data_IF_992753967657
#
_entry.id   IF_992753967657
#
_cell.length_a   1.000
_cell.length_b   1.000
_cell.length_c   1.000
_cell.angle_alpha   90.00
_cell.angle_beta   90.00
_cell.angle_gamma   90.00
#
_symmetry.space_group_name_H-M   'P 1'
#
loop_
_entity.id
_entity.type
_entity.pdbx_description
1 polymer ?
#
# COMPACT_ATOMS: atom_id res chain seq x y z
N UNK A 1 -21.31 -31.50 79.62
CA UNK A 1 -22.02 -31.56 78.56
C UNK A 1 -22.95 -30.90 78.49
N UNK A 2 -23.29 -29.97 77.49
CA UNK A 2 -23.54 -31.08 76.08
C UNK A 2 -23.44 -30.38 74.78
N UNK A 3 -22.75 -31.00 73.53
CA UNK A 3 -22.19 -30.41 72.59
C UNK A 3 -23.49 -30.36 71.47
N UNK A 4 -24.04 -29.00 70.61
CA UNK A 4 -24.45 -28.85 69.99
C UNK A 4 -23.91 -28.00 68.78
N UNK A 5 -23.47 -28.30 67.82
CA UNK A 5 -23.35 -27.81 66.23
C UNK A 5 -23.44 -26.75 65.43
N UNK A 6 -22.10 -27.13 65.07
CA UNK A 6 -21.89 -26.07 63.72
C UNK A 6 -23.07 -25.81 63.04
N UNK A 7 -22.75 -24.39 62.03
CA UNK A 7 -23.43 -24.69 61.34
C UNK A 7 -22.79 -23.30 60.43
N UNK A 8 -21.84 -24.11 59.33
CA UNK A 8 -21.85 -23.24 58.15
C UNK A 8 -22.91 -22.52 57.18
N UNK A 9 -23.06 -21.25 57.12
CA UNK A 9 -24.08 -20.78 56.40
C UNK A 9 -23.58 -19.80 55.72
N UNK A 10 -22.50 -20.34 54.38
CA UNK A 10 -22.84 -19.41 53.11
C UNK A 10 -22.30 -18.64 53.11
N UNK A 11 -21.45 -18.13 52.89
CA UNK A 11 -20.92 -16.54 51.98
C UNK A 11 -22.25 -16.39 50.85
N UNK A 12 -22.82 -15.74 50.68
CA UNK A 12 -23.54 -15.61 49.37
C UNK A 12 -22.85 -14.53 48.53
N UNK A 13 -22.69 -15.63 47.17
CA UNK A 13 -21.81 -14.82 46.71
C UNK A 13 -21.70 -13.75 45.71
N UNK A 14 -20.62 -13.01 45.86
CA UNK A 14 -20.43 -11.58 44.75
C UNK A 14 -20.32 -12.55 43.50
N UNK A 15 -21.79 -11.93 42.80
CA UNK A 15 -22.29 -12.03 41.15
C UNK A 15 -20.77 -11.61 40.53
N UNK A 16 -20.01 -12.02 39.99
CA UNK A 16 -19.01 -11.92 38.94
C UNK A 16 -19.41 -11.31 37.50
N UNK A 17 -19.28 -10.14 37.60
CA UNK A 17 -18.99 -9.17 36.44
C UNK A 17 -18.07 -10.16 35.42
N UNK A 18 -18.98 -11.05 34.59
CA UNK A 18 -18.34 -11.92 33.37
C UNK A 18 -18.59 -10.69 32.40
N UNK A 19 -17.22 -9.54 32.26
CA UNK A 19 -17.08 -9.03 30.99
C UNK A 19 -16.72 -9.82 30.01
N UNK A 20 -17.47 -9.88 29.23
CA UNK A 20 -17.36 -10.74 28.04
C UNK A 20 -15.38 -10.39 27.60
N UNK A 21 -14.47 -11.04 27.44
CA UNK A 21 -13.24 -10.28 26.53
C UNK A 21 -13.48 -10.38 25.55
N UNK A 22 -14.41 -9.61 24.58
CA UNK A 22 -14.06 -9.64 23.21
C UNK A 22 -12.36 -8.89 23.03
N UNK A 23 -11.86 -9.51 22.18
CA UNK A 23 -10.46 -8.60 22.09
C UNK A 23 -10.58 -7.67 21.65
N UNK A 24 -9.59 -6.64 22.18
CA UNK A 24 -10.49 -5.36 21.09
C UNK A 24 -10.23 -5.30 19.56
N UNK A 25 -10.66 -4.65 18.87
CA UNK A 25 -10.61 -5.00 16.93
C UNK A 25 -8.84 -4.16 17.13
N UNK A 26 -8.46 -5.04 15.84
CA UNK A 26 -6.96 -4.60 15.33
C UNK A 26 -6.81 -2.63 14.91
N UNK A 27 -5.94 -2.56 15.71
CA UNK A 27 -6.08 -0.78 15.40
C UNK A 27 -5.04 -0.76 14.21
N UNK A 28 -5.62 0.04 13.27
CA UNK A 28 -4.35 0.69 12.23
C UNK A 28 -3.20 0.50 12.28
N UNK A 29 -2.46 0.92 13.18
CA UNK A 29 -1.06 0.76 13.93
C UNK A 29 -0.48 -0.80 13.54
N UNK A 30 -1.52 -1.63 14.20
CA UNK A 30 -1.09 -3.25 14.90
C UNK A 30 -1.02 -3.87 13.23
N UNK A 31 -2.17 -3.46 12.06
CA UNK A 31 -2.74 -4.10 11.29
C UNK A 31 -1.48 -3.89 10.27
N UNK A 32 -0.94 -2.34 9.99
CA UNK A 32 -0.18 -1.78 8.99
C UNK A 32 1.29 -2.65 9.65
N UNK A 33 1.58 -2.49 10.80
CA UNK A 33 3.35 -3.54 11.21
C UNK A 33 3.32 -4.30 10.81
N UNK A 34 2.71 -5.82 10.18
CA UNK A 34 2.62 -6.76 9.78
C UNK A 34 3.27 -6.38 7.95
N UNK A 35 3.12 -5.29 7.81
CA UNK A 35 3.64 -5.15 6.04
C UNK A 35 5.34 -4.82 6.15
N UNK A 36 5.31 -4.30 7.65
CA UNK A 36 7.36 -3.62 7.40
C UNK A 36 8.39 -4.54 7.44
N UNK A 37 7.96 -6.19 7.52
CA UNK A 37 8.73 -7.16 6.91
C UNK A 37 9.13 -7.31 5.77
N UNK A 38 8.33 -6.78 4.70
CA UNK A 38 8.83 -6.26 3.18
C UNK A 38 8.70 -4.89 2.79
N UNK A 39 7.79 -4.21 3.16
CA UNK A 39 7.71 -2.66 2.71
C UNK A 39 8.45 -1.90 3.59
N UNK A 40 9.07 -2.12 4.80
CA UNK A 40 9.91 -1.30 5.10
C UNK A 40 9.17 -0.48 6.65
N UNK A 41 10.02 -0.48 7.58
CA UNK A 41 9.07 0.61 8.51
C UNK A 41 8.64 1.60 8.24
N UNK A 42 7.38 1.84 8.41
CA UNK A 42 6.71 2.62 8.34
C UNK A 42 5.68 2.55 6.56
N UNK A 43 6.19 1.09 6.28
CA UNK A 43 6.10 1.35 4.42
C UNK A 43 6.91 2.08 3.76
N UNK A 44 8.01 2.58 4.76
CA UNK A 44 9.19 3.19 3.62
C UNK A 44 10.28 1.56 3.22
N UNK A 45 10.02 1.61 1.68
CA UNK A 45 10.84 0.07 1.34
C UNK A 45 11.84 0.76 1.14
N UNK A 46 12.92 -0.45 1.64
CA UNK A 46 14.46 -0.31 1.29
C UNK A 46 14.75 -1.40 0.11
N UNK A 47 15.03 -1.43 -1.18
CA UNK A 47 15.50 -2.14 -2.33
C UNK A 47 14.23 -2.17 -3.64
N UNK A 48 14.86 -2.56 -4.76
CA UNK A 48 14.07 -2.01 -5.53
C UNK A 48 13.15 -2.39 -6.30
N UNK A 49 12.53 -3.24 -5.60
CA UNK A 49 11.26 -3.75 -6.34
C UNK A 49 9.97 -3.99 -5.35
N UNK A 50 10.04 -3.80 -4.47
CA UNK A 50 8.84 -3.50 -3.58
C UNK A 50 9.05 -2.86 -3.05
N UNK A 51 7.61 -1.60 -3.86
CA UNK A 51 6.92 -0.61 -3.30
C UNK A 51 7.18 -0.05 -2.14
N UNK A 52 7.21 1.34 -1.94
CA UNK A 52 7.20 2.45 -0.79
C UNK A 52 5.30 2.56 -0.71
N UNK A 53 4.61 2.12 0.35
CA UNK A 53 3.56 2.40 0.80
C UNK A 53 3.36 3.75 1.43
N UNK A 54 4.14 4.18 2.40
CA UNK A 54 4.46 5.80 2.70
C UNK A 54 4.33 6.38 2.47
N UNK A 55 2.76 7.83 2.63
CA UNK A 55 2.75 8.40 1.88
C UNK A 55 1.75 8.39 0.02
N UNK A 56 1.35 7.41 -0.05
CA UNK A 56 0.34 6.83 -1.28
C UNK A 56 -0.75 7.51 -0.34
N UNK A 57 -1.62 7.59 -1.58
CA UNK A 57 -3.09 7.65 -1.07
C UNK A 57 -3.86 6.79 -0.04
N UNK A 58 -4.65 7.06 0.46
CA UNK A 58 -5.33 6.08 1.49
C UNK A 58 -6.47 5.09 0.59
N UNK A 59 -7.22 5.74 -0.59
CA UNK A 59 -7.98 5.38 -1.27
C UNK A 59 -6.80 4.01 -2.32
N UNK A 60 -5.66 4.74 -2.87
CA UNK A 60 -5.25 4.02 -3.43
C UNK A 60 -4.69 2.54 -2.96
N UNK A 61 -4.26 2.73 -1.55
CA UNK A 61 -3.83 1.08 -1.00
C UNK A 61 -4.87 0.37 -1.05
N UNK A 62 -5.97 1.25 -0.42
CA UNK A 62 -7.63 0.05 -0.01
C UNK A 62 -7.79 -0.81 -1.37
N UNK A 63 -7.38 0.05 -2.38
CA UNK A 63 -8.03 -0.63 -3.91
C UNK A 63 -7.19 -1.01 -4.32
N UNK A 64 -6.11 -1.30 -4.21
CA UNK A 64 -4.80 -2.26 -4.64
C UNK A 64 -4.49 -3.28 -3.69
N UNK A 65 -5.25 -3.18 -2.64
CA UNK A 65 -5.52 -4.52 -1.64
C UNK A 65 -6.87 -5.44 -1.71
N UNK A 66 -7.60 -4.37 -2.44
CA UNK A 66 -9.35 -5.01 -3.01
C UNK A 66 -8.97 -5.76 -4.19
N UNK A 67 -8.18 -4.89 -5.69
CA UNK A 67 -7.64 -5.69 -6.27
C UNK A 67 -6.61 -7.05 -6.32
N UNK A 68 -6.06 -6.91 -5.55
CA UNK A 68 -5.16 -8.26 -4.98
C UNK A 68 -5.92 -9.31 -4.72
N UNK A 69 -6.98 -9.48 -3.49
CA UNK A 69 -7.86 -9.98 -2.96
C UNK A 69 -8.53 -10.79 -3.96
N UNK A 70 -9.29 -10.10 -4.95
CA UNK A 70 -10.08 -10.31 -5.95
C UNK A 70 -9.36 -11.11 -7.09
N UNK A 71 -7.87 -10.80 -7.05
CA UNK A 71 -7.42 -11.38 -8.24
C UNK A 71 -7.19 -10.58 -9.71
N UNK A 72 -7.60 -9.35 -9.56
CA UNK A 72 -7.49 -8.51 -10.45
C UNK A 72 -6.27 -7.78 -10.90
N UNK A 73 -5.58 -7.64 -9.94
CA UNK A 73 -4.16 -7.21 -9.43
C UNK A 73 -3.52 -8.41 -9.46
N UNK A 74 -2.47 -9.29 -10.06
CA UNK A 74 -1.57 -10.36 -9.68
C UNK A 74 -0.51 -9.35 -8.92
N UNK A 75 0.40 -10.09 -8.09
CA UNK A 75 1.88 -9.98 -7.81
C UNK A 75 2.17 -11.21 -6.78
N UNK A 76 3.14 -11.12 -6.96
CA UNK A 76 4.17 -12.73 -6.10
C UNK A 76 3.80 -13.11 -5.04
N UNK A 77 3.08 -11.81 -4.23
CA UNK A 77 2.71 -12.49 -2.74
C UNK A 77 1.37 -11.97 -2.03
N UNK A 78 0.94 -10.72 -2.55
CA UNK A 78 0.52 -9.78 -2.20
C UNK A 78 -1.09 -9.95 -2.29
N UNK A 79 -1.13 -10.88 -3.52
CA UNK A 79 -2.76 -11.82 -3.70
C UNK A 79 -2.92 -12.97 -2.26
N UNK A 80 -2.42 -13.61 -1.79
CA UNK A 80 -1.76 -14.33 -0.63
C UNK A 80 -2.11 -13.66 0.52
N UNK A 81 -1.39 -12.58 0.64
CA UNK A 81 -1.03 -11.37 1.84
C UNK A 81 -2.88 -10.79 2.06
N UNK A 82 -3.38 -10.41 0.94
CA UNK A 82 -4.78 -9.74 0.64
C UNK A 82 -5.93 -10.42 1.06
N UNK A 83 -5.95 -11.78 1.12
CA UNK A 83 -6.82 -12.46 1.53
C UNK A 83 -7.17 -12.88 2.74
N UNK A 84 -5.82 -12.61 4.00
CA UNK A 84 -5.86 -12.59 5.43
C UNK A 84 -6.82 -11.40 6.13
N UNK A 85 -7.01 -9.97 5.00
CA UNK A 85 -7.54 -9.36 5.47
C UNK A 85 -9.16 -8.95 4.95
N UNK A 86 -9.97 -7.78 5.76
CA UNK A 86 -10.93 -7.27 5.62
C UNK A 86 -10.76 -5.93 4.61
N UNK A 87 -12.14 -5.79 4.19
CA UNK A 87 -12.12 -4.63 3.14
C UNK A 87 -12.03 -3.08 4.48
N UNK A 88 -12.63 -3.58 5.56
CA UNK A 88 -12.19 -2.38 6.82
C UNK A 88 -11.24 -2.19 7.28
N UNK A 89 -10.00 -3.46 7.28
CA UNK A 89 -8.54 -3.21 7.87
C UNK A 89 -7.83 -2.75 6.08
N UNK A 90 -8.46 -2.65 4.71
CA UNK A 90 -8.09 -2.27 3.83
C UNK A 90 -8.29 -0.89 3.97
N UNK A 91 -8.94 -0.10 4.43
CA UNK A 91 -9.08 1.32 4.27
C UNK A 91 -8.55 1.41 5.91
N UNK A 92 -8.82 1.18 6.77
CA UNK A 92 -7.57 1.46 8.23
C UNK A 92 -6.18 1.41 7.84
N UNK A 93 -5.60 0.42 7.02
CA UNK A 93 -4.07 0.02 6.34
C UNK A 93 -3.21 1.64 5.97
N UNK A 94 -4.90 1.98 4.58
CA UNK A 94 -4.65 2.81 3.82
C UNK A 94 -4.63 4.39 4.43
N UNK A 95 -5.18 4.66 5.61
CA UNK A 95 -5.46 5.97 6.39
C UNK A 95 -4.07 5.92 7.41
N UNK A 96 -3.47 4.79 7.49
CA UNK A 96 -1.89 4.47 8.24
C UNK A 96 -1.05 5.04 7.92
N UNK A 97 -1.05 4.54 6.57
CA UNK A 97 0.32 4.87 5.42
C UNK A 97 0.11 5.77 4.65
N UNK A 98 -0.49 6.53 4.43
CA UNK A 98 -1.06 7.52 3.94
C UNK A 98 -0.54 9.18 5.02
N UNK A 99 -0.64 8.89 5.87
CA UNK A 99 -0.25 9.63 6.89
C UNK A 99 1.30 9.55 7.54
N UNK A 100 2.38 8.50 6.28
CA UNK A 100 3.75 8.27 6.28
C UNK A 100 4.39 9.53 5.48
N UNK A 101 5.20 9.94 6.15
CA UNK A 101 6.14 10.49 4.90
C UNK A 101 6.87 9.40 4.18
N UNK A 102 6.54 9.42 3.01
CA UNK A 102 7.36 9.38 1.61
C UNK A 102 8.76 9.52 1.78
N UNK A 103 9.62 8.53 1.59
CA UNK A 103 11.10 8.67 1.43
C UNK A 103 11.35 8.36 0.11
N UNK A 104 12.35 9.65 -0.08
CA UNK A 104 12.61 9.25 -1.66
C UNK A 104 14.23 8.72 -1.08
N UNK A 105 14.64 7.49 -2.17
CA UNK A 105 15.90 6.85 -2.01
C UNK A 105 16.62 7.10 -3.34
N UNK A 106 18.12 7.13 -2.83
CA UNK A 106 18.86 7.99 -4.15
C UNK A 106 19.31 6.34 -5.26
N UNK A 107 18.77 6.56 -6.49
CA UNK A 107 18.71 5.86 -7.56
C UNK A 107 19.70 6.42 -8.85
N UNK A 108 19.83 4.94 -9.41
CA UNK A 108 20.70 5.44 -10.32
C UNK A 108 19.75 5.87 -11.45
N UNK A 109 20.40 6.71 -12.06
CA UNK A 109 19.21 7.31 -13.68
C UNK A 109 20.19 7.32 -14.76
N UNK A 110 19.88 7.48 -16.20
CA UNK A 110 20.26 7.51 -17.09
C UNK A 110 19.93 9.27 -17.47
N UNK A 111 20.39 10.10 -17.59
CA UNK A 111 20.50 11.64 -16.96
C UNK A 111 19.65 12.24 -19.03
N UNK A 112 20.02 11.31 -20.05
CA UNK A 112 19.45 11.31 -21.49
C UNK A 112 17.97 10.96 -21.39
N UNK A 113 17.44 10.12 -20.20
CA UNK A 113 16.34 9.45 -19.78
C UNK A 113 15.33 10.18 -19.28
N UNK A 114 16.12 10.78 -18.26
CA UNK A 114 15.35 12.21 -17.67
C UNK A 114 15.05 12.92 -18.10
N UNK A 115 15.49 13.34 -18.91
CA UNK A 115 15.17 14.40 -20.18
C UNK A 115 13.95 14.26 -20.81
N UNK A 116 14.20 13.04 -21.28
CA UNK A 116 12.79 12.50 -22.50
C UNK A 116 11.73 12.06 -21.54
N UNK A 117 11.90 11.70 -20.57
CA UNK A 117 10.85 10.88 -19.42
C UNK A 117 9.89 12.30 -18.98
N UNK A 118 10.70 13.50 -18.55
CA UNK A 118 10.13 14.42 -18.01
C UNK A 118 9.11 15.41 -19.17
N UNK A 119 9.74 15.09 -20.84
CA UNK A 119 8.65 15.67 -21.71
C UNK A 119 7.35 14.47 -22.18
N UNK A 120 7.71 13.20 -21.45
CA UNK A 120 6.56 12.37 -21.66
C UNK A 120 5.46 12.76 -20.68
N UNK A 121 5.86 12.76 -19.57
CA UNK A 121 5.68 12.89 -18.33
C UNK A 121 4.29 14.06 -18.66
N UNK A 122 4.74 15.50 -19.12
CA UNK A 122 4.57 16.72 -19.47
C UNK A 122 3.09 16.37 -20.71
N UNK A 123 3.22 15.83 -21.71
CA UNK A 123 2.32 15.30 -22.22
C UNK A 123 1.55 14.20 -22.23
N UNK A 124 1.35 13.39 -21.10
CA UNK A 124 0.70 12.02 -21.31
C UNK A 124 0.26 11.97 -20.18
N UNK A 125 0.77 12.51 -18.78
CA UNK A 125 0.86 11.86 -17.75
C UNK A 125 0.31 12.72 -16.48
N UNK A 126 0.47 14.20 -16.92
CA UNK A 126 0.26 15.28 -15.70
C UNK A 126 -1.00 15.41 -15.72
N UNK A 127 -1.71 15.40 -16.20
CA UNK A 127 -3.46 15.67 -15.83
C UNK A 127 -3.64 14.62 -14.90
N UNK A 128 -3.22 13.75 -14.83
CA UNK A 128 -3.56 12.65 -13.58
C UNK A 128 -2.59 12.86 -12.24
N UNK A 129 -1.34 12.56 -12.70
CA UNK A 129 -0.16 12.62 -11.72
C UNK A 129 0.32 13.92 -11.79
N UNK A 130 -0.12 14.47 -10.91
CA UNK A 130 0.70 15.96 -11.10
C UNK A 130 1.88 16.24 -10.09
N UNK A 131 2.54 17.99 -10.24
CA UNK A 131 3.87 17.68 -9.49
C UNK A 131 4.91 16.63 -9.86
N UNK A 132 5.08 15.91 -11.36
CA UNK A 132 5.74 15.63 -11.68
C UNK A 132 5.40 14.29 -11.23
N UNK A 133 4.68 13.44 -10.71
CA UNK A 133 3.89 12.19 -10.05
C UNK A 133 4.33 11.74 -8.91
N UNK A 134 4.42 13.32 -7.75
CA UNK A 134 4.25 13.62 -6.86
C UNK A 134 3.28 13.08 -6.00
N UNK A 135 2.23 13.61 -6.89
CA UNK A 135 0.48 13.42 -6.33
C UNK A 135 0.19 12.92 -7.66
N UNK A 136 -1.81 12.13 -7.04
CA UNK A 136 -2.34 11.47 -8.21
C UNK A 136 -3.82 12.56 -7.63
N UNK A 137 -4.57 12.24 -8.35
CA UNK A 137 -6.25 12.16 -8.08
C UNK A 137 -6.65 11.07 -7.90
N UNK A 138 -6.77 10.16 -9.13
CA UNK A 138 -7.07 8.73 -8.55
C UNK A 138 -6.18 7.55 -8.67
N UNK A 139 -4.71 8.05 -8.37
CA UNK A 139 -4.14 7.03 -8.51
C UNK A 139 -2.92 7.16 -7.62
N UNK A 140 -1.63 6.45 -7.47
CA UNK A 140 -0.87 6.18 -6.73
C UNK A 140 0.65 7.28 -6.93
N UNK A 141 1.25 7.80 -5.74
CA UNK A 141 2.74 8.37 -5.86
C UNK A 141 3.57 7.52 -6.80
N UNK A 142 4.13 8.31 -7.85
CA UNK A 142 5.29 7.56 -8.53
C UNK A 142 6.56 8.40 -9.05
N UNK A 143 6.47 9.45 -8.11
CA UNK A 143 7.69 9.82 -8.09
C UNK A 143 8.76 9.80 -7.05
N UNK A 144 9.83 8.89 -7.18
CA UNK A 144 10.43 8.32 -6.23
C UNK A 144 10.59 7.43 -5.84
N UNK A 145 9.31 6.46 -6.70
CA UNK A 145 9.19 4.98 -6.21
C UNK A 145 10.27 4.28 -6.74
N UNK A 146 10.90 3.07 -6.21
CA UNK A 146 11.63 2.55 -6.79
C UNK A 146 11.68 1.80 -8.61
N UNK A 147 12.51 2.46 -8.91
CA UNK A 147 12.56 1.95 -10.34
C UNK A 147 12.30 0.72 -10.95
N UNK A 148 12.92 -0.24 -10.37
CA UNK A 148 12.04 -1.61 -10.72
C UNK A 148 10.55 -2.27 -10.34
N UNK A 149 10.58 -1.48 -9.40
CA UNK A 149 8.69 -1.53 -9.28
C UNK A 149 7.95 -0.32 -10.10
N UNK A 150 8.54 0.25 -11.15
CA UNK A 150 7.85 0.76 -11.97
C UNK A 150 8.07 0.24 -12.85
N UNK A 151 9.17 -0.21 -13.35
CA UNK A 151 9.44 -1.22 -14.19
C UNK A 151 8.64 -2.52 -14.67
N UNK A 152 8.26 -3.18 -13.96
CA UNK A 152 7.37 -3.92 -13.46
C UNK A 152 6.33 -3.79 -13.36
N UNK A 153 5.77 -2.27 -13.17
CA UNK A 153 4.39 -1.98 -12.80
C UNK A 153 4.15 -1.55 -14.63
N UNK A 154 5.02 -1.34 -15.23
CA UNK A 154 4.79 -0.47 -16.69
C UNK A 154 4.73 -1.91 -17.65
N UNK A 155 5.51 -2.77 -17.54
CA UNK A 155 5.20 -4.18 -17.82
C UNK A 155 3.67 -4.57 -17.92
N UNK A 156 3.54 -4.59 -16.47
CA UNK A 156 2.29 -5.56 -15.99
C UNK A 156 1.40 -4.85 -16.99
N UNK A 157 1.32 -3.34 -16.52
CA UNK A 157 0.10 -2.92 -17.79
C UNK A 157 0.34 -2.28 -19.32
N UNK A 158 1.48 -3.22 -19.78
CA UNK A 158 1.87 -2.94 -21.35
C UNK A 158 1.29 -4.79 -21.84
N UNK A 159 1.23 -5.39 -21.01
CA UNK A 159 1.21 -6.41 -21.26
C UNK A 159 -0.58 -6.90 -19.95
N UNK A 160 -1.33 -6.18 -19.99
CA UNK A 160 -2.97 -6.20 -19.22
C UNK A 160 -2.79 -7.08 -18.32
N UNK A 161 -1.67 -7.79 -17.90
CA UNK A 161 -1.86 -8.75 -16.22
C UNK A 161 -2.51 -7.21 -15.17
N UNK A 162 -2.51 -6.15 -15.45
CA UNK A 162 -2.72 -5.05 -14.86
C UNK A 162 -3.85 -4.39 -15.46
N UNK A 163 -5.04 -3.97 -14.97
CA UNK A 163 -6.21 -3.03 -15.59
C UNK A 163 -5.54 -1.58 -14.81
N UNK A 164 -5.81 -0.99 -16.21
CA UNK A 164 -5.65 0.45 -16.24
C UNK A 164 -6.97 1.08 -16.50
N UNK A 165 -7.34 2.52 -15.66
CA UNK A 165 -8.40 3.59 -15.99
C UNK A 165 -7.71 3.42 -17.31
N UNK A 166 -9.52 3.71 -18.12
CA UNK A 166 -9.55 3.91 -19.50
C UNK A 166 -8.83 5.37 -20.21
N UNK A 167 -9.11 5.81 -19.34
CA UNK A 167 -8.36 7.37 -19.60
C UNK A 167 -6.61 7.43 -19.56
N UNK A 168 -6.27 6.30 -18.60
CA UNK A 168 -4.99 6.56 -18.91
C UNK A 168 -4.35 5.28 -19.55
N UNK A 169 -5.26 4.49 -20.50
CA UNK A 169 -4.89 3.40 -21.11
C UNK A 169 -4.34 4.28 -22.45
N UNK A 170 -5.34 4.91 -22.88
CA UNK A 170 -5.27 6.18 -24.19
C UNK A 170 -3.89 6.47 -23.92
N UNK A 171 -3.72 6.86 -22.69
CA UNK A 171 -2.17 7.51 -22.97
C UNK A 171 -1.10 7.04 -23.00
N UNK A 172 -1.31 5.74 -22.18
CA UNK A 172 -0.38 4.77 -21.91
C UNK A 172 0.31 3.70 -23.01
N UNK A 173 -1.15 2.99 -24.02
CA UNK A 173 -0.91 2.02 -24.94
C UNK A 173 -0.04 2.71 -26.29
N UNK A 174 0.54 3.89 -26.43
CA UNK A 174 1.01 4.51 -27.47
C UNK A 174 2.53 4.33 -27.02
N UNK A 175 2.96 4.43 -26.00
CA UNK A 175 4.14 4.61 -25.44
C UNK A 175 5.15 3.06 -25.66
N UNK A 176 6.26 3.64 -26.51
CA UNK A 176 7.24 1.98 -26.12
C UNK A 176 7.25 1.76 -25.39
N UNK A 177 8.65 0.74 -25.71
CA UNK A 177 9.26 -0.16 -24.43
C UNK A 177 9.99 1.02 -24.00
N UNK A 178 11.28 2.13 -24.91
CA UNK A 178 11.80 2.98 -24.27
C UNK A 178 11.37 4.68 -24.07
N UNK A 179 9.90 4.41 -24.31
CA UNK A 179 9.36 5.71 -23.69
C UNK A 179 9.03 5.25 -22.19
N UNK A 180 8.60 4.26 -21.87
CA UNK A 180 8.15 3.59 -20.75
C UNK A 180 9.65 3.41 -19.63
N UNK A 181 10.77 3.21 -20.20
CA UNK A 181 11.98 3.19 -19.43
C UNK A 181 12.36 4.71 -19.10
N UNK A 182 12.31 5.83 -20.31
CA UNK A 182 12.12 7.09 -20.20
C UNK A 182 11.30 7.51 -19.09
N UNK A 183 10.19 7.48 -19.09
CA UNK A 183 9.26 8.04 -17.75
C UNK A 183 9.65 7.44 -16.37
N UNK A 184 10.11 5.73 -16.50
CA UNK A 184 10.76 5.22 -15.28
C UNK A 184 12.00 6.10 -14.72
N UNK A 185 12.85 6.38 -15.79
CA UNK A 185 13.88 7.21 -15.32
C UNK A 185 13.89 8.40 -14.88
N UNK A 186 12.80 9.60 -15.11
CA UNK A 186 12.42 10.97 -14.93
C UNK A 186 12.29 10.36 -13.58
N UNK A 187 11.35 9.39 -13.21
CA UNK A 187 10.10 9.28 -11.89
C UNK A 187 11.36 8.71 -10.82
N UNK A 188 12.05 7.90 -11.24
CA UNK A 188 13.37 7.86 -10.32
C UNK A 188 14.33 8.44 -10.09
N UNK A 189 14.98 9.54 -10.87
CA UNK A 189 15.54 10.94 -10.37
C UNK A 189 14.75 11.90 -9.26
N UNK A 190 13.36 11.75 -9.09
CA UNK A 190 13.10 12.79 -8.17
C UNK A 190 13.29 12.26 -6.85
N UNK A 191 14.55 12.46 -6.35
CA UNK A 191 15.07 11.71 -4.73
C UNK A 191 14.96 12.74 -3.86
#
# INVERSE_FOLDING_TARGET
>A
MERKLIKFVLLAGGLAVSSSLWAAPSTPAMLSNTCSACHGQFGQAVGPSIPTLAGQPASYIADAMKQFKSGERTGSVMGRVAKAYTDDDFNAMGEFFSQKKFVRYPQKVDAAKVAKGKELHEQNCKKCHTEGGRESEDGGVIAGQWSEYLHITMDDFASKKRAMPKKMAEKFEGLSKDDRDALVNFYASQQ
#
